data_IF_547338673252
#
_entry.id   IF_547338673252
#
_cell.length_a   1.000
_cell.length_b   1.000
_cell.length_c   1.000
_cell.angle_alpha   90.00
_cell.angle_beta   90.00
_cell.angle_gamma   90.00
#
_symmetry.space_group_name_H-M   'P 1'
#
loop_
_entity.id
_entity.type
_entity.pdbx_description
1 polymer ?
#
# COMPACT_ATOMS: atom_id res chain seq x y z
N UNK A 1 49.52 -8.94 26.50
CA UNK A 1 48.66 -7.70 26.09
C UNK A 1 47.52 -8.99 25.16
N UNK A 2 46.75 -9.50 25.19
CA UNK A 2 45.55 -9.79 24.74
C UNK A 2 44.49 -8.56 24.61
N UNK A 3 44.30 -8.67 23.33
CA UNK A 3 43.34 -7.92 22.29
C UNK A 3 42.07 -8.54 22.33
N UNK A 4 40.93 -8.33 23.33
CA UNK A 4 39.86 -8.86 23.24
C UNK A 4 39.00 -8.12 22.45
N UNK A 5 38.51 -8.88 21.47
CA UNK A 5 37.75 -8.39 20.01
C UNK A 5 36.39 -8.55 20.70
N UNK A 6 35.53 -7.13 20.48
CA UNK A 6 34.36 -7.44 21.21
C UNK A 6 33.49 -7.62 20.18
N UNK A 7 33.00 -8.42 20.11
CA UNK A 7 32.15 -9.01 19.14
C UNK A 7 31.03 -8.00 18.74
N UNK A 8 30.20 -7.06 17.90
CA UNK A 8 29.58 -6.55 18.18
C UNK A 8 27.73 -6.96 18.25
N UNK A 9 26.88 -6.95 19.67
CA UNK A 9 25.90 -7.78 20.17
C UNK A 9 25.17 -7.60 18.65
N UNK A 10 24.82 -9.07 18.50
CA UNK A 10 24.01 -9.57 17.60
C UNK A 10 22.24 -8.56 18.06
N UNK A 11 21.96 -7.81 16.72
CA UNK A 11 20.81 -6.99 17.12
C UNK A 11 19.54 -7.74 17.48
N UNK A 12 19.11 -7.45 18.34
CA UNK A 12 17.84 -8.29 19.44
C UNK A 12 16.76 -8.23 18.06
N UNK A 13 16.60 -9.79 17.78
CA UNK A 13 15.72 -9.96 16.72
C UNK A 13 14.33 -9.26 17.00
N UNK A 14 14.07 -7.81 16.65
CA UNK A 14 12.49 -7.48 16.93
C UNK A 14 11.34 -8.25 16.59
N UNK A 15 11.09 -9.06 17.13
CA UNK A 15 9.39 -9.75 17.21
C UNK A 15 8.91 -8.79 15.96
N UNK A 16 8.48 -9.35 15.24
CA UNK A 16 7.92 -8.83 14.01
C UNK A 16 5.99 -8.52 14.67
N UNK A 17 5.77 -7.94 15.20
CA UNK A 17 4.29 -7.72 15.27
C UNK A 17 3.52 -7.57 14.55
N UNK A 18 2.51 -8.06 13.82
CA UNK A 18 1.72 -8.04 12.87
C UNK A 18 0.24 -7.77 13.47
N UNK A 19 -0.21 -6.97 12.75
CA UNK A 19 -1.59 -6.73 12.70
C UNK A 19 -2.32 -6.66 11.58
N UNK A 20 -3.22 -8.34 11.48
CA UNK A 20 -3.95 -8.54 9.92
C UNK A 20 -5.54 -7.72 10.68
N UNK A 21 -5.99 -6.55 9.63
CA UNK A 21 -7.45 -6.13 9.71
C UNK A 21 -8.18 -6.65 8.22
N UNK A 22 -9.16 -6.64 8.62
CA UNK A 22 -10.30 -6.77 7.65
C UNK A 22 -11.39 -6.30 7.53
N UNK A 23 -11.66 -5.44 6.60
CA UNK A 23 -12.58 -4.38 6.48
C UNK A 23 -13.90 -5.05 5.89
N UNK A 24 -14.90 -5.16 6.56
CA UNK A 24 -16.19 -5.91 5.61
C UNK A 24 -17.06 -4.79 5.66
N UNK A 25 -17.07 -3.36 5.81
CA UNK A 25 -18.03 -2.09 5.60
C UNK A 25 -18.09 -1.51 4.61
N UNK A 26 -19.43 -1.48 3.64
CA UNK A 26 -18.95 -0.84 1.95
C UNK A 26 -18.72 0.42 2.49
N UNK A 27 -17.57 1.23 1.89
CA UNK A 27 -17.38 2.83 1.95
C UNK A 27 -18.23 3.63 0.94
N UNK A 28 -19.71 3.36 1.28
CA UNK A 28 -20.61 4.03 0.28
C UNK A 28 -20.34 6.04 0.70
N UNK A 29 -20.71 6.24 -0.20
CA UNK A 29 -20.11 8.15 -0.10
C UNK A 29 -19.81 8.47 -1.41
N UNK A 30 -19.79 9.81 -1.66
CA UNK A 30 -18.42 10.88 -2.52
C UNK A 30 -17.44 10.38 -2.34
N UNK A 31 -17.13 9.99 -3.98
CA UNK A 31 -15.75 9.61 -4.62
C UNK A 31 -14.90 10.48 -3.85
N UNK A 32 -14.66 11.97 -3.84
CA UNK A 32 -14.11 12.51 -3.18
C UNK A 32 -13.65 12.80 -1.60
N UNK A 33 -14.48 11.86 -0.74
CA UNK A 33 -14.17 11.54 0.12
C UNK A 33 -13.74 10.21 0.79
N UNK A 34 -13.79 9.23 -0.85
CA UNK A 34 -13.66 7.78 -0.34
C UNK A 34 -11.97 7.46 0.50
N UNK A 35 -10.94 7.72 0.49
CA UNK A 35 -9.79 8.17 0.94
C UNK A 35 -9.95 8.07 2.65
N UNK A 36 -10.48 9.03 2.91
CA UNK A 36 -11.10 9.76 4.35
C UNK A 36 -11.66 8.32 4.85
N UNK A 37 -13.24 8.09 4.03
CA UNK A 37 -13.64 7.00 5.12
C UNK A 37 -13.30 5.57 4.83
N UNK A 38 -12.58 5.45 4.08
CA UNK A 38 -11.51 4.15 4.44
C UNK A 38 -10.73 4.33 5.76
N UNK A 39 -10.15 5.28 5.95
CA UNK A 39 -9.09 5.43 7.38
C UNK A 39 -10.14 5.82 8.18
N UNK A 40 -11.54 6.24 8.24
CA UNK A 40 -12.67 6.80 9.01
C UNK A 40 -13.26 5.08 10.15
N UNK A 41 -13.53 4.11 8.82
CA UNK A 41 -13.86 2.95 9.26
C UNK A 41 -12.88 2.27 9.69
N UNK A 42 -11.45 2.15 9.20
CA UNK A 42 -10.86 1.41 10.04
C UNK A 42 -10.42 1.86 11.70
N UNK A 43 -10.53 2.85 11.09
CA UNK A 43 -9.75 3.67 12.67
C UNK A 43 -10.89 3.50 14.07
N UNK A 44 -12.29 3.76 13.56
CA UNK A 44 -13.48 3.30 14.26
C UNK A 44 -13.72 2.35 15.41
N UNK A 45 -13.29 1.40 14.35
CA UNK A 45 -13.11 -0.29 14.49
C UNK A 45 -12.31 -0.54 15.18
N UNK A 46 -10.64 -0.07 15.16
CA UNK A 46 -9.61 -0.36 15.68
C UNK A 46 -8.54 0.76 16.04
N UNK A 47 -8.85 0.45 17.13
CA UNK A 47 -8.16 1.94 17.82
C UNK A 47 -6.92 1.79 17.99
N UNK A 48 -6.07 0.73 18.29
CA UNK A 48 -4.85 0.16 18.72
C UNK A 48 -4.37 0.55 16.81
N UNK A 49 -4.62 0.71 15.20
CA UNK A 49 -4.34 1.18 14.13
C UNK A 49 -5.01 2.34 14.08
N UNK A 50 -5.26 2.85 14.58
CA UNK A 50 -6.20 4.79 14.46
C UNK A 50 -4.02 4.36 15.54
N UNK A 51 -4.00 4.59 17.14
CA UNK A 51 -2.50 4.79 17.63
C UNK A 51 -1.57 4.40 17.05
N UNK A 52 -1.05 3.45 16.29
CA UNK A 52 -0.13 3.30 15.64
C UNK A 52 -0.03 3.95 14.34
N UNK A 53 -1.21 4.36 13.86
CA UNK A 53 -0.65 5.51 12.44
C UNK A 53 -0.70 6.88 13.16
N UNK A 54 -0.92 7.25 14.81
CA UNK A 54 -0.70 8.58 15.18
C UNK A 54 0.89 9.19 15.20
N UNK A 55 1.45 7.86 16.08
CA UNK A 55 2.58 8.18 16.95
C UNK A 55 3.54 7.12 16.13
N UNK A 56 3.53 6.57 14.93
CA UNK A 56 4.68 5.92 14.50
C UNK A 56 5.22 6.28 12.78
N UNK A 57 6.07 6.51 12.72
CA UNK A 57 6.85 7.01 11.22
C UNK A 57 6.65 5.30 10.38
N UNK A 58 6.16 6.23 9.25
CA UNK A 58 6.30 4.74 8.26
C UNK A 58 7.32 4.34 7.29
N UNK A 59 7.89 3.35 7.38
CA UNK A 59 9.18 3.20 6.44
C UNK A 59 8.95 2.15 5.38
N UNK A 60 7.92 1.59 5.50
CA UNK A 60 7.30 0.61 4.07
C UNK A 60 5.63 1.00 4.07
N UNK A 61 5.44 1.25 2.57
CA UNK A 61 4.13 0.76 2.10
C UNK A 61 3.70 -0.15 0.88
N UNK A 62 3.17 -1.30 0.84
CA UNK A 62 2.63 -1.65 0.09
C UNK A 62 1.46 -2.50 -0.30
N UNK A 63 1.13 -2.41 -2.03
CA UNK A 63 -0.21 -1.97 -2.06
C UNK A 63 -0.43 -3.20 -2.98
N UNK A 64 -1.62 -4.77 -2.64
CA UNK A 64 -1.54 -5.62 -3.98
C UNK A 64 -2.91 -5.85 -4.66
N UNK A 65 -3.51 -5.23 -5.31
CA UNK A 65 -4.78 -5.33 -5.92
C UNK A 65 -4.54 -5.37 -7.86
N UNK A 66 -4.94 -6.59 -8.05
CA UNK A 66 -5.13 -7.44 -9.58
C UNK A 66 -6.04 -5.86 -9.94
N UNK A 67 -6.90 -5.90 -9.56
CA UNK A 67 -7.62 -4.71 -10.34
C UNK A 67 -7.67 -3.42 -10.70
N UNK A 68 -6.35 -2.92 -9.92
CA UNK A 68 -6.14 -1.27 -10.24
C UNK A 68 -5.61 -1.43 -11.88
N UNK A 69 -6.63 -1.49 -12.72
CA UNK A 69 -6.37 -1.05 -14.35
C UNK A 69 -7.06 -0.01 -14.93
N UNK A 70 -7.31 1.01 -14.32
CA UNK A 70 -7.82 2.07 -14.80
C UNK A 70 -7.64 3.42 -13.76
N UNK A 71 -7.73 4.30 -14.25
CA UNK A 71 -7.52 5.55 -13.89
C UNK A 71 -8.01 6.01 -12.42
N UNK A 72 -9.34 5.87 -12.69
CA UNK A 72 -10.48 5.85 -11.79
C UNK A 72 -10.07 4.98 -10.33
N UNK A 73 -9.66 3.75 -10.57
CA UNK A 73 -9.11 3.07 -9.34
C UNK A 73 -7.65 3.51 -8.64
N UNK A 74 -7.13 3.99 -9.91
CA UNK A 74 -5.63 4.41 -9.57
C UNK A 74 -5.79 5.83 -8.39
N UNK A 75 -6.72 6.62 -8.76
CA UNK A 75 -6.73 7.72 -8.03
C UNK A 75 -7.79 7.47 -6.53
N UNK A 76 -8.74 6.11 -6.91
CA UNK A 76 -9.12 5.62 -5.15
C UNK A 76 -8.32 5.65 -4.32
N UNK A 77 -7.44 4.51 -5.02
CA UNK A 77 -5.78 4.44 -4.07
C UNK A 77 -5.05 5.38 -3.62
N UNK A 78 -4.95 6.49 -4.45
CA UNK A 78 -4.55 7.76 -4.25
C UNK A 78 -4.68 8.29 -3.47
N UNK A 79 -6.03 8.47 -2.76
CA UNK A 79 -6.56 9.43 -1.99
C UNK A 79 -6.74 8.23 -0.58
N UNK A 80 -6.72 6.76 -0.47
CA UNK A 80 -6.02 6.57 0.27
C UNK A 80 -4.47 6.48 1.14
N UNK A 81 -3.46 6.80 0.41
CA UNK A 81 -2.29 6.94 0.37
C UNK A 81 -1.73 8.06 0.88
N UNK A 82 -2.50 8.92 0.22
CA UNK A 82 -2.30 10.62 0.34
C UNK A 82 -1.86 10.70 2.09
N UNK A 83 -3.20 10.51 2.96
CA UNK A 83 -2.78 10.87 4.33
C UNK A 83 -1.39 9.92 4.89
N UNK A 84 -0.85 9.06 3.95
CA UNK A 84 0.46 7.93 4.64
C UNK A 84 1.87 9.56 4.35
N UNK A 85 1.41 10.56 2.95
CA UNK A 85 2.71 11.14 3.14
C UNK A 85 3.61 12.11 3.63
N UNK A 86 2.70 12.75 4.74
CA UNK A 86 3.13 13.03 6.30
C UNK A 86 4.13 12.02 7.26
N UNK A 87 3.78 10.92 7.25
CA UNK A 87 4.32 10.13 8.23
C UNK A 87 5.68 9.12 7.72
N UNK A 88 5.68 9.05 6.27
CA UNK A 88 6.49 8.38 5.68
C UNK A 88 8.14 9.05 6.21
N UNK A 89 9.05 8.01 6.41
CA UNK A 89 10.11 8.51 6.91
C UNK A 89 10.64 9.10 5.30
N UNK A 90 12.30 9.32 5.12
CA UNK A 90 12.56 9.58 4.13
C UNK A 90 13.25 8.69 2.85
N UNK A 91 13.38 7.47 3.83
CA UNK A 91 13.94 6.44 3.15
C UNK A 91 13.11 5.14 3.05
N UNK A 92 11.32 5.90 3.53
CA UNK A 92 10.47 4.84 2.99
C UNK A 92 10.29 4.52 1.93
N UNK A 93 9.85 2.75 1.46
CA UNK A 93 9.83 1.98 0.58
C UNK A 93 8.05 2.05 0.02
N UNK A 94 7.88 2.33 -1.22
CA UNK A 94 6.14 2.18 -1.47
C UNK A 94 6.28 1.90 -2.82
N UNK A 95 5.85 0.07 -2.70
CA UNK A 95 5.59 -0.53 -3.49
C UNK A 95 3.84 -0.58 -4.11
N UNK A 96 3.43 -1.04 -4.91
CA UNK A 96 1.97 -1.84 -5.86
C UNK A 96 2.68 -2.96 -6.71
N UNK A 97 1.49 -3.72 -6.90
CA UNK A 97 1.62 -4.68 -7.27
C UNK A 97 -0.03 -4.97 -7.80
N UNK A 98 0.14 -4.75 -9.24
CA UNK A 98 -0.92 -4.86 -9.97
C UNK A 98 -1.26 -5.92 -11.10
N UNK A 99 -2.46 -6.23 -11.82
CA UNK A 99 -2.44 -6.99 -13.44
C UNK A 99 -2.64 -6.04 -14.03
N UNK A 100 -1.50 -6.55 -15.31
CA UNK A 100 -1.92 -5.74 -16.26
C UNK A 100 -3.25 -5.81 -17.26
N UNK A 101 -3.95 -6.81 -17.63
CA UNK A 101 -4.73 -7.09 -18.46
C UNK A 101 -5.63 -8.28 -17.51
N UNK A 102 -6.71 -8.49 -17.52
CA UNK A 102 -7.46 -9.67 -16.77
C UNK A 102 -8.37 -9.69 -18.71
N UNK A 103 -7.66 -10.61 -19.04
CA UNK A 103 -8.32 -10.90 -20.48
C UNK A 103 -9.52 -11.94 -19.84
N UNK A 104 -9.86 -12.57 -19.19
CA UNK A 104 -10.81 -13.92 -18.77
C UNK A 104 -11.91 -13.86 -18.26
N UNK A 105 -12.56 -11.70 -18.16
CA UNK A 105 -13.38 -11.31 -17.68
C UNK A 105 -14.23 -10.31 -18.09
N UNK A 106 -15.14 -10.53 -19.04
CA UNK A 106 -16.34 -9.97 -19.81
C UNK A 106 -17.16 -9.54 -18.34
N UNK A 107 -17.02 -8.25 -17.94
CA UNK A 107 -17.65 -7.88 -17.09
C UNK A 107 -17.69 -6.58 -16.67
N UNK A 108 -19.05 -5.74 -16.05
CA UNK A 108 -19.21 -4.04 -16.25
C UNK A 108 -18.18 -3.79 -15.05
N UNK A 109 -17.16 -3.96 -14.84
CA UNK A 109 -15.98 -3.30 -14.59
C UNK A 109 -15.56 -1.70 -14.88
N UNK A 110 -15.39 -0.77 -14.84
CA UNK A 110 -14.76 0.30 -15.89
C UNK A 110 -13.29 -0.36 -16.06
N UNK A 111 -12.92 -0.11 -17.51
CA UNK A 111 -11.80 -0.26 -17.87
C UNK A 111 -11.25 0.42 -18.85
N UNK A 112 -9.92 0.79 -18.97
CA UNK A 112 -8.91 1.48 -19.74
C UNK A 112 -8.22 0.70 -20.34
N UNK A 113 -8.26 1.34 -21.96
CA UNK A 113 -7.51 0.36 -22.61
C UNK A 113 -5.54 1.20 -22.94
N UNK A 114 -5.28 0.62 -21.56
CA UNK A 114 -3.55 1.37 -21.81
C UNK A 114 -2.85 0.49 -22.78
N UNK A 115 -2.06 1.33 -24.10
CA UNK A 115 -1.46 1.52 -24.94
C UNK A 115 -0.32 0.28 -25.13
N UNK A 116 0.65 0.22 -23.92
CA UNK A 116 1.32 -0.34 -23.47
C UNK A 116 1.20 -0.77 -21.78
N UNK A 117 2.40 -1.36 -21.39
CA UNK A 117 3.09 -1.34 -19.72
C UNK A 117 3.47 -0.30 -19.28
N UNK A 118 4.34 0.34 -20.24
CA UNK A 118 4.77 1.55 -19.95
C UNK A 118 4.17 2.90 -20.25
N UNK A 119 2.90 2.91 -21.02
CA UNK A 119 1.98 3.90 -21.15
C UNK A 119 1.02 4.13 -19.65
N UNK A 120 1.12 2.56 -18.64
CA UNK A 120 0.38 2.38 -17.50
C UNK A 120 1.34 2.97 -16.55
N UNK A 121 2.55 2.22 -16.79
CA UNK A 121 3.63 2.94 -15.64
C UNK A 121 3.74 4.20 -15.31
N UNK A 122 3.79 4.64 -16.39
CA UNK A 122 4.27 6.83 -16.64
C UNK A 122 3.51 7.52 -16.50
N UNK A 123 2.10 6.67 -16.43
CA UNK A 123 0.38 7.35 -15.52
C UNK A 123 0.68 6.51 -14.30
N UNK A 124 0.85 5.61 -13.68
CA UNK A 124 0.84 5.60 -12.15
C UNK A 124 1.67 6.31 -11.66
N UNK A 125 3.25 6.49 -12.09
CA UNK A 125 4.14 6.88 -11.50
C UNK A 125 4.17 8.55 -11.49
N UNK A 126 3.63 8.83 -12.05
CA UNK A 126 3.04 10.41 -12.65
C UNK A 126 1.98 10.77 -11.11
N UNK A 127 1.00 10.03 -11.45
CA UNK A 127 0.01 10.57 -10.53
C UNK A 127 0.29 9.64 -9.14
N UNK A 128 1.25 9.10 -8.56
CA UNK A 128 1.66 8.46 -7.01
C UNK A 128 2.60 9.15 -6.49
N UNK A 129 3.88 9.87 -7.22
CA UNK A 129 4.61 10.79 -7.18
C UNK A 129 3.90 12.35 -6.60
N UNK A 130 3.15 12.46 -7.48
CA UNK A 130 2.20 13.39 -7.13
C UNK A 130 1.19 13.68 -5.58
N UNK A 131 1.04 11.98 -5.58
CA UNK A 131 -0.21 12.22 -4.28
C UNK A 131 0.86 11.87 -2.51
N UNK A 132 2.13 11.23 -3.55
CA UNK A 132 3.43 10.56 -1.97
C UNK A 132 4.21 11.66 -2.03
N UNK A 133 4.29 12.36 -3.29
CA UNK A 133 5.66 13.29 -3.09
C UNK A 133 7.38 12.31 -3.08
N UNK A 134 6.69 11.32 -3.79
CA UNK A 134 7.96 10.38 -3.56
C UNK A 134 7.75 9.53 -4.85
N UNK A 135 8.45 8.71 -5.67
CA UNK A 135 8.22 7.70 -6.79
C UNK A 135 7.90 6.25 -5.99
N UNK A 136 7.51 5.37 -6.68
CA UNK A 136 7.03 4.25 -6.03
C UNK A 136 7.42 3.46 -7.08
N UNK A 137 7.28 1.95 -6.35
CA UNK A 137 7.87 0.36 -7.08
C UNK A 137 7.00 -0.11 -7.93
N UNK A 138 6.71 0.36 -8.59
CA UNK A 138 5.38 -0.68 -9.63
C UNK A 138 5.49 -1.87 -10.42
N UNK A 139 5.22 -3.17 -9.77
CA UNK A 139 5.29 -4.38 -10.58
C UNK A 139 3.88 -4.74 -10.91
N UNK A 140 4.27 -4.84 -12.23
CA UNK A 140 2.97 -5.09 -13.34
C UNK A 140 2.81 -6.43 -13.73
N UNK A 141 1.89 -7.30 -13.40
CA UNK A 141 2.24 -8.54 -13.75
C UNK A 141 1.30 -9.10 -15.34
N UNK A 142 1.90 -10.09 -15.86
CA UNK A 142 1.20 -10.74 -16.91
C UNK A 142 -0.10 -11.17 -17.07
N UNK A 143 0.27 -12.30 -15.73
CA UNK A 143 -0.80 -13.34 -15.69
C UNK A 143 -1.42 -13.41 -14.12
N UNK A 144 -2.37 -13.54 -14.06
CA UNK A 144 -3.57 -13.53 -12.73
C UNK A 144 -2.91 -14.54 -11.82
N UNK A 145 -2.15 -15.92 -12.32
CA UNK A 145 -1.86 -16.77 -11.49
C UNK A 145 -0.27 -16.30 -10.22
N UNK A 146 0.58 -14.90 -10.80
CA UNK A 146 1.74 -14.40 -10.41
C UNK A 146 1.08 -13.24 -9.26
N UNK A 147 -0.06 -12.83 -8.97
CA UNK A 147 -0.56 -12.13 -8.35
C UNK A 147 -1.80 -12.38 -7.20
N UNK A 148 -1.99 -12.22 -6.08
CA UNK A 148 -2.65 -12.56 -5.17
C UNK A 148 -4.41 -12.35 -5.34
N UNK A 149 -4.77 -13.19 -5.36
CA UNK A 149 -6.84 -12.35 -5.86
C UNK A 149 -7.23 -11.14 -4.56
N UNK A 150 -6.93 -11.28 -3.63
CA UNK A 150 -7.11 -10.17 -2.29
C UNK A 150 -6.43 -8.96 -2.71
N UNK A 151 -6.95 -8.14 -2.61
CA UNK A 151 -6.91 -6.42 -1.70
C UNK A 151 -5.78 -6.75 -0.79
N UNK A 152 -4.58 -6.36 -0.71
CA UNK A 152 -3.78 -5.53 0.66
C UNK A 152 -3.30 -4.81 0.72
N UNK A 153 -3.55 -4.09 1.56
CA UNK A 153 -2.38 -2.60 2.44
C UNK A 153 -1.45 -3.07 3.40
N UNK A 154 -0.41 -2.70 2.94
CA UNK A 154 0.76 -3.25 3.94
C UNK A 154 1.24 -2.29 4.37
N UNK A 155 1.10 -2.03 5.95
CA UNK A 155 1.72 -0.71 6.27
C UNK A 155 3.25 -0.86 7.52
N UNK A 156 4.46 -0.75 7.06
CA UNK A 156 5.72 -0.89 7.80
C UNK A 156 5.96 0.36 8.45
N UNK A 157 6.26 0.19 9.81
CA UNK A 157 6.81 1.20 10.78
C UNK A 157 7.81 1.12 11.39
N UNK A 158 8.29 2.18 11.68
CA UNK A 158 9.73 2.31 12.41
C UNK A 158 10.39 1.60 13.14
N UNK A 159 9.23 1.26 13.92
CA UNK A 159 9.64 -0.05 15.45
C UNK A 159 9.42 -1.28 15.10
N UNK A 160 9.55 -1.53 14.19
CA UNK A 160 8.98 -2.79 13.40
C UNK A 160 7.82 -3.65 13.35
N UNK A 161 6.61 -2.91 13.79
CA UNK A 161 5.41 -3.29 14.03
C UNK A 161 4.76 -3.26 12.00
N UNK A 162 3.64 -4.22 11.99
CA UNK A 162 3.38 -4.09 10.87
C UNK A 162 1.44 -4.06 10.62
N UNK A 163 1.30 -3.49 9.92
CA UNK A 163 -0.64 -3.47 10.33
C UNK A 163 -1.00 -4.02 8.35
N UNK A 164 -1.54 -5.15 8.21
CA UNK A 164 -2.01 -5.46 7.05
C UNK A 164 -3.74 -5.25 7.44
N UNK A 165 -3.80 -4.74 5.83
CA UNK A 165 -5.47 -4.53 5.62
C UNK A 165 -6.07 -4.82 4.69
N UNK A 166 -7.29 -5.63 4.76
CA UNK A 166 -7.77 -6.27 3.94
C UNK A 166 -9.06 -6.20 3.17
#
# INVERSE_FOLDING_TARGET
ELNEFILPAKAANAVERVKDIQIHKQLNGPLSQFGQRFWDVLFNDHEEAQSLMKNTRITGVHYTDRYLQNPVALALLGSILRPLKTKLTDGAEVALDTLFKDKDRPGNRPFHDWMSIADFQDFADQWFAAALGRPIELTVFDSPRDIPHHRKLTVTFEDGQVLKIR
#
